data_IF_837923078231
#
_entry.id   IF_837923078231
#
_cell.length_a   1.000
_cell.length_b   1.000
_cell.length_c   1.000
_cell.angle_alpha   90.00
_cell.angle_beta   90.00
_cell.angle_gamma   90.00
#
_symmetry.space_group_name_H-M   'P 1'
#
loop_
_entity.id
_entity.type
_entity.pdbx_description
1 polymer ?
#
# COMPACT_ATOMS: atom_id res chain seq x y z
N UNK A 1 2.20 17.25 -0.13
CA UNK A 1 0.76 16.22 -0.17
C UNK A 1 0.53 16.03 1.44
N UNK A 2 -0.79 15.67 2.04
CA UNK A 2 -1.50 15.73 3.21
C UNK A 2 -1.76 14.71 3.64
N UNK A 3 -1.92 13.42 2.75
CA UNK A 3 -2.14 12.36 2.61
C UNK A 3 -3.68 12.35 3.25
N UNK A 4 -4.56 12.70 2.66
CA UNK A 4 -5.66 12.80 1.79
C UNK A 4 -6.83 11.64 1.11
N UNK A 5 -5.53 11.17 0.45
CA UNK A 5 -5.63 9.94 -0.13
C UNK A 5 -5.97 8.65 0.63
N UNK A 6 -5.29 8.95 1.90
CA UNK A 6 -5.50 7.77 2.88
C UNK A 6 -7.15 7.67 3.01
N UNK A 7 -7.43 8.61 3.59
CA UNK A 7 -8.92 9.26 3.86
C UNK A 7 -9.79 9.19 2.66
N UNK A 8 -9.95 9.65 1.50
CA UNK A 8 -10.77 9.11 0.68
C UNK A 8 -10.86 7.59 0.13
N UNK A 9 -9.57 6.66 0.11
CA UNK A 9 -9.98 5.32 0.07
C UNK A 9 -10.09 4.39 1.17
N UNK A 10 -10.68 5.20 2.55
CA UNK A 10 -11.09 4.76 3.89
C UNK A 10 -12.53 4.85 3.55
N UNK A 11 -13.09 5.85 3.08
CA UNK A 11 -14.02 6.51 3.02
C UNK A 11 -14.84 5.17 1.57
N UNK A 12 -14.59 5.08 0.79
CA UNK A 12 -14.65 4.46 -0.22
C UNK A 12 -14.44 2.96 0.04
N UNK A 13 -13.76 1.99 1.47
CA UNK A 13 -14.28 0.82 1.56
C UNK A 13 -15.16 1.14 2.61
N UNK A 14 -15.25 2.06 3.65
CA UNK A 14 -16.61 2.04 4.38
C UNK A 14 -17.43 1.68 3.56
N UNK A 15 -17.90 2.60 2.31
CA UNK A 15 -19.19 2.77 1.57
C UNK A 15 -19.43 1.51 1.17
N UNK A 16 -18.08 0.68 0.37
CA UNK A 16 -18.60 -0.20 0.01
C UNK A 16 -18.79 -1.35 0.67
N UNK A 17 -19.05 -1.19 2.53
CA UNK A 17 -19.34 -2.29 2.79
C UNK A 17 -18.39 -2.55 3.86
N UNK A 18 -16.98 -2.66 3.80
CA UNK A 18 -15.67 -3.04 4.95
C UNK A 18 -16.32 -2.30 5.97
N UNK A 19 -16.11 -3.23 6.95
CA UNK A 19 -16.65 -2.48 8.48
C UNK A 19 -14.67 -2.59 9.65
N UNK A 20 -15.01 -1.88 10.06
CA UNK A 20 -13.34 -1.28 10.95
C UNK A 20 -12.34 -1.15 10.05
N UNK A 21 -12.46 -0.09 9.50
CA UNK A 21 -11.44 0.43 8.54
C UNK A 21 -10.88 1.48 9.70
N UNK A 22 -9.31 1.04 9.70
CA UNK A 22 -8.17 2.24 10.42
C UNK A 22 -7.19 2.03 9.63
N UNK A 23 -7.01 3.70 9.61
CA UNK A 23 -5.89 4.41 8.83
C UNK A 23 -4.58 4.95 9.61
N UNK A 24 -3.65 4.14 9.40
CA UNK A 24 -2.23 4.22 10.13
C UNK A 24 -1.80 5.78 9.93
N UNK A 25 -1.15 6.01 11.29
CA UNK A 25 -0.77 7.38 11.29
C UNK A 25 0.43 8.32 10.61
N UNK A 26 -0.18 8.66 9.43
CA UNK A 26 0.43 9.10 8.57
C UNK A 26 1.47 9.83 8.80
N UNK A 27 1.51 10.72 9.97
CA UNK A 27 3.06 11.33 10.61
C UNK A 27 4.23 10.08 10.94
N UNK A 28 3.63 9.05 11.21
CA UNK A 28 4.77 8.06 11.96
C UNK A 28 5.38 7.46 10.47
N UNK A 29 4.72 7.22 9.34
CA UNK A 29 5.42 6.42 8.04
C UNK A 29 5.38 7.28 7.16
N UNK A 30 5.52 8.96 6.93
CA UNK A 30 5.77 9.73 5.99
C UNK A 30 6.46 10.68 6.61
N UNK A 31 7.50 11.36 6.19
CA UNK A 31 8.69 12.36 7.08
C UNK A 31 8.56 13.90 6.08
N UNK A 32 7.52 14.14 5.48
CA UNK A 32 7.43 15.27 5.13
C UNK A 32 8.17 15.34 3.76
N UNK A 33 8.69 14.88 3.05
CA UNK A 33 9.97 14.98 1.78
C UNK A 33 9.21 13.55 0.97
N UNK A 34 8.12 13.46 0.82
CA UNK A 34 7.44 11.88 0.05
C UNK A 34 8.11 11.40 -1.04
N UNK A 35 8.81 12.26 -2.05
CA UNK A 35 9.85 11.87 -2.89
C UNK A 35 11.06 11.63 -2.11
N UNK A 36 11.86 12.03 -1.30
CA UNK A 36 13.34 11.73 -0.85
C UNK A 36 12.35 10.15 0.25
N UNK A 37 11.56 10.74 0.78
CA UNK A 37 11.02 9.93 1.57
C UNK A 37 10.90 8.28 1.08
N UNK A 38 10.14 8.49 -0.02
CA UNK A 38 9.91 7.35 -0.94
C UNK A 38 10.78 6.92 -1.87
N UNK A 39 12.19 7.03 -1.80
CA UNK A 39 12.81 6.81 -2.42
C UNK A 39 14.04 6.02 -1.15
N UNK A 40 14.29 6.74 0.00
CA UNK A 40 14.91 6.30 1.31
C UNK A 40 13.97 5.21 1.89
N UNK A 41 12.63 5.13 2.14
CA UNK A 41 12.36 4.43 2.71
C UNK A 41 11.58 3.15 1.48
N UNK A 42 11.85 3.29 0.51
CA UNK A 42 12.20 2.20 -0.38
C UNK A 42 14.10 0.98 -0.36
N UNK A 43 14.59 1.84 1.08
CA UNK A 43 16.17 0.89 1.19
C UNK A 43 15.36 0.27 2.02
N UNK A 44 14.14 0.38 3.29
CA UNK A 44 13.55 -0.27 3.66
C UNK A 44 12.50 -1.69 3.53
N UNK A 45 12.97 -2.07 2.14
CA UNK A 45 12.15 -3.24 1.34
C UNK A 45 12.09 -4.71 1.91
N UNK A 46 12.70 -5.02 3.06
CA UNK A 46 13.21 -6.31 3.21
C UNK A 46 12.73 -5.97 4.75
N UNK A 47 12.40 -7.22 5.51
CA UNK A 47 11.83 -7.60 6.78
C UNK A 47 13.20 -6.66 7.99
N UNK A 48 12.61 -5.77 8.27
CA UNK A 48 13.26 -5.34 9.16
C UNK A 48 12.70 -5.22 10.71
N UNK A 49 13.31 -5.30 11.60
CA UNK A 49 12.85 -4.99 13.10
C UNK A 49 12.27 -3.93 12.84
N UNK A 50 11.41 -3.56 12.32
CA UNK A 50 11.01 -2.25 12.80
C UNK A 50 9.38 -2.86 13.26
N UNK A 51 9.23 -2.36 14.86
CA UNK A 51 7.57 -2.93 15.06
C UNK A 51 6.66 -1.66 14.55
N UNK A 52 6.01 -2.57 13.53
CA UNK A 52 4.93 -2.00 12.85
C UNK A 52 3.66 -1.62 13.32
N UNK A 53 3.64 -1.72 14.46
CA UNK A 53 2.59 -1.13 15.68
C UNK A 53 1.27 -0.56 14.75
N UNK A 54 0.70 -1.35 13.96
CA UNK A 54 -0.38 -1.24 13.43
C UNK A 54 -1.36 -1.38 14.31
N UNK A 55 -2.53 -0.44 14.49
CA UNK A 55 -3.82 -0.39 15.74
C UNK A 55 -4.46 -1.43 15.34
N UNK A 56 -4.15 -2.97 15.29
CA UNK A 56 -4.98 -3.77 15.08
C UNK A 56 -5.57 -5.21 16.19
N UNK A 57 -6.38 -5.26 15.96
CA UNK A 57 -6.85 -5.95 17.23
C UNK A 57 -7.59 -7.33 17.09
N UNK A 58 -6.57 -8.35 16.65
CA UNK A 58 -7.18 -9.39 15.79
C UNK A 58 -8.11 -10.32 16.46
N UNK A 59 -7.98 -10.08 17.70
CA UNK A 59 -9.14 -10.88 19.10
C UNK A 59 -10.58 -10.30 18.57
N UNK A 60 -10.30 -9.25 17.99
CA UNK A 60 -11.99 -7.99 17.98
C UNK A 60 -12.02 -8.29 16.81
N UNK A 61 -11.94 -8.92 15.72
CA UNK A 61 -11.80 -8.77 14.00
C UNK A 61 -12.57 -10.36 13.77
N UNK A 62 -13.48 -10.45 12.83
CA UNK A 62 -14.25 -11.56 12.04
C UNK A 62 -12.75 -12.04 10.85
N UNK A 63 -12.01 -10.77 10.78
CA UNK A 63 -11.74 -10.60 9.44
C UNK A 63 -10.40 -9.68 9.72
N UNK A 64 -8.88 -10.07 9.69
CA UNK A 64 -7.71 -9.06 9.35
C UNK A 64 -7.54 -8.62 7.94
N UNK A 65 -7.65 -7.75 7.34
CA UNK A 65 -7.15 -7.06 6.35
C UNK A 65 -5.99 -5.91 6.26
N UNK A 66 -5.00 -6.15 5.49
CA UNK A 66 -4.21 -5.19 5.49
C UNK A 66 -3.95 -4.50 4.27
N UNK A 67 -3.91 -3.61 4.27
CA UNK A 67 -3.75 -2.60 2.47
C UNK A 67 -2.17 -1.38 2.85
N UNK A 68 -1.94 -1.63 1.79
CA UNK A 68 -0.76 -0.71 1.86
C UNK A 68 -0.54 -0.29 0.40
N UNK A 69 -0.39 1.19 0.20
CA UNK A 69 0.64 1.85 -1.32
C UNK A 69 1.51 2.60 -1.30
N UNK A 70 2.30 2.23 -2.29
CA UNK A 70 3.63 2.33 -2.85
C UNK A 70 4.86 1.86 -1.08
N UNK A 71 5.46 2.85 -0.37
CA UNK A 71 5.75 2.49 1.21
C UNK A 71 4.74 2.35 2.11
N UNK A 72 4.06 2.43 1.81
CA UNK A 72 2.80 1.87 3.17
C UNK A 72 2.04 0.16 3.14
N UNK A 73 2.54 0.00 1.64
CA UNK A 73 2.34 -1.18 1.09
C UNK A 73 3.85 -2.51 2.04
N UNK A 74 4.61 -1.81 2.18
CA UNK A 74 5.98 -2.72 2.69
C UNK A 74 5.65 -2.64 4.08
N UNK A 75 5.17 -1.35 4.37
CA UNK A 75 5.18 -1.46 6.30
C UNK A 75 3.80 -2.76 6.31
N UNK A 76 2.53 -2.54 5.54
CA UNK A 76 1.51 -3.11 5.54
C UNK A 76 2.05 -4.81 5.43
N UNK A 77 3.40 -5.42 4.45
CA UNK A 77 3.57 -7.07 4.43
C UNK A 77 4.21 -7.27 5.80
N UNK A 78 5.41 -6.29 6.15
CA UNK A 78 6.23 -6.38 7.40
C UNK A 78 5.10 -6.91 8.78
N UNK A 79 4.07 -5.74 8.84
CA UNK A 79 2.87 -5.93 9.94
C UNK A 79 1.96 -6.96 10.07
N UNK A 80 1.91 -8.07 8.73
CA UNK A 80 0.91 -9.00 7.81
C UNK A 80 2.04 -10.25 8.65
N UNK A 81 3.11 -9.73 8.34
CA UNK A 81 3.98 -11.11 8.84
C UNK A 81 4.38 -11.25 9.94
N UNK A 82 4.58 -9.85 11.07
CA UNK A 82 4.40 -9.86 12.01
C UNK A 82 3.44 -10.55 12.86
N UNK A 83 2.16 -10.14 12.64
CA UNK A 83 0.84 -11.11 12.94
C UNK A 83 0.68 -12.21 12.85
N UNK A 84 1.20 -12.46 11.67
CA UNK A 84 0.99 -13.78 11.49
C UNK A 84 2.10 -14.99 11.99
N UNK A 85 3.37 -14.55 12.07
CA UNK A 85 4.66 -15.18 13.06
C UNK A 85 3.66 -15.07 14.85
N UNK A 86 2.61 -14.38 15.16
CA UNK A 86 2.16 -14.06 16.21
C UNK A 86 1.12 -14.99 16.46
N UNK A 87 0.41 -15.55 15.34
CA UNK A 87 0.06 -16.77 15.63
C UNK A 87 -2.03 -16.24 14.90
N UNK A 88 -1.64 -14.80 14.41
CA UNK A 88 -3.11 -14.24 14.17
C UNK A 88 -3.29 -14.59 12.44
N UNK A 89 -4.69 -15.12 12.38
CA UNK A 89 -4.61 -15.33 10.56
C UNK A 89 -4.91 -13.77 9.94
N UNK A 90 -4.03 -13.48 8.86
CA UNK A 90 -4.46 -11.95 7.54
C UNK A 90 -5.14 -12.44 6.77
N UNK A 91 -6.26 -12.83 6.31
CA UNK A 91 -6.93 -12.90 5.31
C UNK A 91 -6.76 -12.26 4.28
N UNK A 92 -6.57 -11.14 3.95
CA UNK A 92 -6.29 -10.15 3.06
C UNK A 92 -4.75 -9.65 2.95
N UNK A 93 -3.59 -10.07 2.98
CA UNK A 93 -2.68 -8.62 2.09
C UNK A 93 -2.71 -7.59 0.96
N UNK A 94 -2.97 -7.04 1.17
CA UNK A 94 -3.23 -5.86 -0.50
C UNK A 94 -2.55 -4.97 -0.77
N UNK A 95 -1.47 -5.20 -1.33
CA UNK A 95 0.08 -4.06 -1.96
C UNK A 95 -0.61 -3.56 -3.42
N UNK A 96 -0.81 -2.36 -3.30
CA UNK A 96 -1.09 -1.44 -4.54
C UNK A 96 0.82 -0.83 -4.65
N UNK A 97 0.93 -0.65 -5.75
CA UNK A 97 2.40 0.04 -6.11
C UNK A 97 3.20 -0.15 -5.52
N UNK A 98 3.20 -1.31 -4.81
CA UNK A 98 4.89 -1.64 -3.54
C UNK A 98 5.74 -2.04 -3.95
N UNK A 99 6.79 -1.31 -4.17
CA UNK A 99 7.88 -1.66 -4.31
C UNK A 99 9.01 -2.55 -3.74
N UNK A 100 8.42 -3.87 -3.21
CA UNK A 100 8.79 -4.51 -1.95
C UNK A 100 9.60 -5.48 -2.58
N UNK A 101 10.69 -6.02 -1.87
CA UNK A 101 11.93 -7.14 -2.74
C UNK A 101 11.39 -8.12 -2.94
N UNK A 102 11.81 -9.05 -3.79
CA UNK A 102 11.00 -10.81 -3.85
C UNK A 102 10.79 -11.26 -2.66
N UNK A 103 11.88 -11.06 -1.97
CA UNK A 103 12.08 -12.26 -0.88
C UNK A 103 11.09 -12.15 0.34
N UNK A 104 10.76 -10.56 0.62
CA UNK A 104 9.67 -9.91 1.72
C UNK A 104 8.26 -10.54 0.65
N UNK A 105 8.03 -10.11 -0.60
CA UNK A 105 6.31 -10.39 -1.38
C UNK A 105 6.72 -12.40 -1.01
N UNK A 106 7.74 -13.03 -1.30
CA UNK A 106 7.35 -14.20 -1.45
C UNK A 106 7.52 -14.79 0.60
N UNK A 107 7.94 -14.20 1.20
CA UNK A 107 7.77 -14.89 2.63
C UNK A 107 6.17 -14.40 2.79
N UNK A 108 5.82 -13.11 2.68
CA UNK A 108 4.21 -13.18 3.05
C UNK A 108 3.75 -14.11 2.04
N UNK A 109 3.82 -14.72 0.97
CA UNK A 109 2.87 -15.27 0.14
C UNK A 109 3.01 -16.96 0.36
N UNK A 110 3.80 -16.83 1.18
CA UNK A 110 4.09 -18.63 1.64
C UNK A 110 4.12 -18.39 2.93
N UNK A 111 3.61 -18.00 3.67
CA UNK A 111 3.21 -17.57 5.04
C UNK A 111 1.93 -18.30 5.10
N UNK A 112 1.83 -19.47 6.38
CA UNK A 112 0.55 -20.12 6.23
C UNK A 112 -0.74 -19.92 7.07
N UNK A 113 -0.49 -18.81 7.76
CA UNK A 113 -0.97 -17.66 8.12
C UNK A 113 -1.88 -16.41 7.54
N UNK A 114 -1.30 -16.11 6.46
CA UNK A 114 -1.38 -15.03 5.45
C UNK A 114 -2.19 -15.92 4.52
N UNK A 115 -3.71 -15.66 4.45
CA UNK A 115 -4.56 -16.77 3.37
C UNK A 115 -4.57 -16.24 2.04
N UNK A 116 -4.33 -14.76 1.37
CA UNK A 116 -4.29 -13.74 0.32
C UNK A 116 -3.73 -13.18 0.44
N UNK A 117 -2.64 -12.74 -0.45
CA UNK A 117 -1.65 -11.77 -0.62
C UNK A 117 -1.78 -11.33 -2.06
N UNK A 118 -2.39 -9.91 -2.37
CA UNK A 118 -2.86 -9.60 -3.93
C UNK A 118 -1.85 -8.53 -3.71
N UNK A 119 -1.10 -8.20 -5.16
CA UNK A 119 -0.42 -7.24 -6.02
C UNK A 119 -1.07 -6.48 -6.99
N UNK A 120 -1.45 -5.56 -6.55
CA UNK A 120 -1.70 -4.35 -7.89
C UNK A 120 -0.51 -3.30 -8.61
N UNK A 121 -0.36 -4.05 -9.23
CA UNK A 121 0.85 -2.87 -9.87
C UNK A 121 0.07 -1.85 -10.98
N UNK A 122 0.42 -0.61 -10.81
CA UNK A 122 -0.40 0.66 -11.41
C UNK A 122 0.27 0.83 -13.07
N UNK A 123 0.95 -0.18 -13.87
CA UNK A 123 1.73 -0.29 -15.30
C UNK A 123 0.62 0.13 -16.15
N UNK A 124 -0.55 -0.02 -15.83
CA UNK A 124 -1.66 0.64 -17.26
C UNK A 124 -1.48 2.27 -16.95
N UNK A 125 -1.49 2.65 -15.58
CA UNK A 125 -1.46 3.87 -15.74
C UNK A 125 0.09 5.01 -15.71
N UNK A 126 1.40 3.76 -16.23
CA UNK A 126 2.78 4.08 -16.53
C UNK A 126 3.84 3.83 -15.21
N UNK A 127 3.21 3.33 -14.00
CA UNK A 127 3.74 3.32 -13.27
C UNK A 127 5.32 2.40 -12.71
N UNK A 128 6.67 3.00 -12.89
CA UNK A 128 8.02 2.12 -12.72
C UNK A 128 7.71 0.62 -11.90
N UNK A 129 6.81 1.19 -11.05
CA UNK A 129 7.52 0.55 -9.54
C UNK A 129 6.13 -0.72 -9.58
N UNK A 130 6.85 -1.98 -9.09
CA UNK A 130 6.13 -3.18 -8.97
C UNK A 130 6.68 -4.62 -8.09
N UNK A 131 5.77 -4.90 -7.55
CA UNK A 131 5.97 -5.81 -6.14
C UNK A 131 7.26 -6.63 -6.83
N UNK A 132 8.17 -6.76 -5.99
CA UNK A 132 9.16 -8.15 -6.54
C UNK A 132 10.12 -7.34 -6.97
N UNK A 133 10.47 -5.85 -7.23
CA UNK A 133 11.46 -5.65 -7.95
C UNK A 133 12.62 -5.68 -7.17
N UNK A 134 13.84 -5.60 -7.94
CA UNK A 134 15.24 -5.46 -7.89
C UNK A 134 15.60 -4.53 -7.86
N UNK A 135 16.60 -4.12 -6.88
CA UNK A 135 17.03 -2.67 -6.24
C UNK A 135 18.01 -1.88 -7.37
N UNK A 136 18.58 -2.38 -8.42
CA UNK A 136 18.71 -1.62 -9.64
C UNK A 136 17.56 -1.11 -10.29
N UNK A 137 16.58 -2.22 -10.44
CA UNK A 137 15.54 -1.34 -11.27
C UNK A 137 14.51 -0.23 -10.35
N UNK A 138 14.56 -0.31 -9.16
CA UNK A 138 13.98 0.93 -8.23
C UNK A 138 15.13 1.81 -8.58
N UNK A 139 16.06 1.61 -8.54
CA UNK A 139 17.02 3.09 -9.05
C UNK A 139 17.42 4.01 -10.54
N UNK A 140 16.44 2.69 -11.48
CA UNK A 140 16.73 3.51 -12.61
C UNK A 140 14.90 3.62 -12.61
N UNK A 141 13.94 3.61 -11.86
CA UNK A 141 12.76 4.46 -11.52
C UNK A 141 12.89 5.24 -11.33
N UNK A 142 13.56 5.99 -10.79
CA UNK A 142 13.86 7.31 -10.06
C UNK A 142 13.73 8.44 -10.71
N UNK A 143 13.90 9.12 -12.45
CA UNK A 143 14.13 10.00 -12.91
C UNK A 143 12.47 10.38 -13.44
N UNK A 144 11.55 8.79 -13.80
CA UNK A 144 10.37 8.64 -14.46
C UNK A 144 9.71 9.54 -12.65
N UNK A 145 9.81 8.26 -11.92
CA UNK A 145 9.20 9.09 -10.31
C UNK A 145 9.00 10.48 -10.12
N UNK A 146 10.25 10.99 -10.32
CA UNK A 146 10.52 12.54 -10.43
C UNK A 146 9.67 13.33 -11.59
N UNK A 147 9.56 12.86 -12.86
CA UNK A 147 8.51 13.35 -13.51
C UNK A 147 6.90 13.78 -13.54
N UNK A 148 6.80 11.84 -12.88
CA UNK A 148 5.41 12.07 -12.68
C UNK A 148 4.64 12.76 -11.17
N UNK A 149 5.71 12.73 -10.39
CA UNK A 149 5.82 13.82 -8.91
C UNK A 149 5.40 15.26 -9.90
N UNK A 150 6.05 15.52 -10.64
CA UNK A 150 6.17 16.96 -11.58
C UNK A 150 4.98 17.41 -11.90
N UNK A 151 4.53 16.52 -13.16
CA UNK A 151 3.40 16.16 -13.58
C UNK A 151 2.28 16.53 -12.16
N UNK A 152 1.93 15.62 -11.37
CA UNK A 152 1.36 15.46 -10.63
C UNK A 152 1.18 16.70 -9.57
N UNK A 153 1.80 16.97 -9.67
CA UNK A 153 2.07 18.45 -8.19
C UNK A 153 1.56 20.02 -9.38
N UNK A 154 2.57 19.68 -10.78
CA UNK A 154 2.11 21.56 -10.98
C UNK A 154 0.54 20.87 -12.24
N UNK A 155 -0.18 19.88 -12.06
CA UNK A 155 -0.94 19.89 -13.23
C UNK A 155 -2.14 18.76 -12.51
N UNK A 156 -1.81 18.62 -11.59
CA UNK A 156 -2.94 17.71 -10.90
C UNK A 156 -3.27 16.34 -11.63
N UNK A 157 -2.32 15.97 -12.46
CA UNK A 157 -2.25 14.85 -13.31
C UNK A 157 -1.98 13.59 -12.06
N UNK A 158 -3.11 12.90 -11.91
CA UNK A 158 -3.05 11.47 -11.20
C UNK A 158 -2.60 10.41 -12.36
N UNK A 159 -1.30 10.63 -12.36
CA UNK A 159 -0.64 9.42 -13.74
C UNK A 159 0.36 8.97 -12.61
N UNK A 160 0.94 7.67 -13.20
CA UNK A 160 1.98 6.62 -12.96
C UNK A 160 1.62 6.37 -11.67
N UNK A 161 2.99 6.45 -10.92
CA UNK A 161 3.17 6.17 -9.50
C UNK A 161 1.91 6.80 -8.63
N UNK A 162 1.18 8.05 -9.13
CA UNK A 162 0.25 9.10 -8.16
C UNK A 162 -0.74 8.66 -8.70
N UNK A 163 -1.15 7.71 -9.61
CA UNK A 163 -2.59 7.49 -9.79
C UNK A 163 -3.71 7.02 -8.55
N UNK A 164 -3.15 6.74 -7.81
CA UNK A 164 -3.78 6.43 -6.60
C UNK A 164 -3.89 7.73 -5.43
N UNK A 165 -3.01 8.65 -5.44
CA UNK A 165 -2.42 9.60 -4.30
C UNK A 165 -2.87 10.90 -4.29
N UNK A 166 -4.27 11.12 -4.51
CA UNK A 166 -4.77 12.16 -4.32
C UNK A 166 -6.66 12.21 -3.87
N UNK A 167 -7.02 13.39 -4.00
CA UNK A 167 -8.63 12.97 -3.71
C UNK A 167 -9.63 13.81 -4.65
N UNK A 168 -8.55 13.95 -6.13
CA UNK A 168 -8.78 14.88 -7.11
C UNK A 168 -10.73 13.65 -7.34
N UNK A 169 -11.82 14.33 -8.29
CA UNK A 169 -12.66 13.19 -8.65
C UNK A 169 -12.96 12.02 -9.06
N UNK A 170 -11.71 12.15 -10.04
CA UNK A 170 -11.35 11.02 -11.09
C UNK A 170 -10.86 9.49 -10.21
N UNK A 171 -10.25 10.34 -9.05
CA UNK A 171 -9.22 9.47 -7.91
C UNK A 171 -9.96 8.81 -7.53
N UNK A 172 -10.68 9.35 -6.44
CA UNK A 172 -12.26 8.74 -5.94
C UNK A 172 -13.24 7.75 -6.41
N UNK A 173 -13.10 8.12 -7.85
CA UNK A 173 -13.80 7.41 -9.06
C UNK A 173 -13.36 5.65 -9.05
N UNK A 174 -11.85 6.14 -8.85
CA UNK A 174 -10.52 4.53 -9.00
C UNK A 174 -10.52 4.12 -7.46
N UNK A 175 -10.96 4.97 -6.51
CA UNK A 175 -10.93 4.45 -4.91
C UNK A 175 -12.00 3.56 -4.64
N UNK A 176 -13.40 4.17 -5.11
CA UNK A 176 -14.47 3.92 -5.38
C UNK A 176 -14.93 2.45 -6.05
N UNK A 177 -14.49 2.44 -7.25
CA UNK A 177 -14.49 1.08 -7.97
C UNK A 177 -13.26 -0.01 -7.47
N UNK A 178 -12.28 0.26 -7.10
CA UNK A 178 -11.20 -0.78 -6.39
C UNK A 178 -11.51 -1.07 -5.23
N UNK A 179 -12.33 -0.46 -4.43
CA UNK A 179 -12.83 -0.92 -3.08
C UNK A 179 -14.15 -1.94 -3.24
N UNK A 180 -15.08 -1.59 -4.05
CA UNK A 180 -15.78 -2.79 -4.80
C UNK A 180 -14.98 -3.82 -5.40
N UNK A 181 -14.18 -3.81 -5.99
CA UNK A 181 -13.77 -5.07 -6.20
C UNK A 181 -12.81 -5.75 -5.06
N UNK A 182 -12.89 -5.16 -4.09
CA UNK A 182 -12.16 -5.72 -2.85
C UNK A 182 -13.29 -6.78 -1.95
N UNK A 183 -14.32 -5.84 -1.75
CA UNK A 183 -15.69 -6.44 -1.33
C UNK A 183 -15.82 -7.80 -2.14
N UNK A 184 -15.67 -7.82 -3.67
CA UNK A 184 -16.47 -9.00 -4.41
C UNK A 184 -15.37 -9.72 -4.03
N UNK A 185 -13.75 -9.52 -4.03
CA UNK A 185 -13.32 -10.92 -3.43
C UNK A 185 -13.22 -11.32 -2.02
N UNK A 186 -13.73 -10.86 -1.09
CA UNK A 186 -14.33 -11.34 -0.30
C UNK A 186 -13.60 -10.39 1.17
N UNK A 187 -13.11 -9.32 0.80
CA UNK A 187 -12.57 -8.38 2.05
C UNK A 187 -13.58 -7.41 2.55
N UNK A 188 -14.12 -7.94 3.28
CA UNK A 188 -15.06 -7.50 4.88
C UNK A 188 -14.66 -6.76 6.23
#
# INVERSE_FOLDING_TARGET
>A
MGGGYLTSMADALEAAGVGGVAIADPARWSRQSLLLDGLSAALQRNRDAINSQLPVRPDRCDQVNLIGYSYGGVVAAQAALDLADGGARVEHLILLATPLSADLLQQARRHPNIRQTQVMDLVEYGDPLFAGMSWPRLLASAPTLLWQFWLFDRFAQAVGHYAYADDLPSVRARHRAWSRRLVAQGVR
#
